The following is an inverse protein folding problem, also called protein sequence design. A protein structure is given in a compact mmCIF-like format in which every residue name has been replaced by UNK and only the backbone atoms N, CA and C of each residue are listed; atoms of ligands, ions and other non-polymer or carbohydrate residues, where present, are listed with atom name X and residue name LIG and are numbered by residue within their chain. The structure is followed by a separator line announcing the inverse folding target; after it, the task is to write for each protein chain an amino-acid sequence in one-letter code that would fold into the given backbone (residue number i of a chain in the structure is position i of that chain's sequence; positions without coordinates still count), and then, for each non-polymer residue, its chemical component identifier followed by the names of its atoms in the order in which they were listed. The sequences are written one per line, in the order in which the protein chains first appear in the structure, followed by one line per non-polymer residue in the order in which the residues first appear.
data_IF_664683483585
#
_entry.id   IF_664683483585
#
_cell.length_a   1.000
_cell.length_b   1.000
_cell.length_c   1.000
_cell.angle_alpha   90.00
_cell.angle_beta   90.00
_cell.angle_gamma   90.00
#
_symmetry.space_group_name_H-M   'P 1'
#
loop_
_entity.id
_entity.type
_entity.pdbx_description
1 polymer ?
#
# COMPACT_ATOMS: atom_id res chain seq x y z
N UNK A 1 39.33 -5.53 9.70
CA UNK A 1 39.69 -4.29 8.51
C UNK A 1 38.91 -5.21 7.70
N UNK A 2 37.42 -4.89 7.22
CA UNK A 2 36.70 -5.20 6.47
C UNK A 2 35.19 -5.46 6.86
N UNK A 3 34.20 -4.26 5.99
CA UNK A 3 33.71 -4.17 4.47
C UNK A 3 33.61 -3.07 4.68
N UNK A 4 33.60 -2.03 4.09
CA UNK A 4 33.68 -0.52 3.23
C UNK A 4 32.33 -0.57 2.64
N UNK A 5 30.97 -0.31 2.85
CA UNK A 5 29.79 0.06 1.72
C UNK A 5 30.09 0.14 0.38
N UNK A 6 29.66 -0.39 -0.48
CA UNK A 6 29.93 -0.09 -1.73
C UNK A 6 29.67 1.18 -2.25
N UNK A 7 30.65 1.47 -3.00
CA UNK A 7 30.44 3.13 -3.79
C UNK A 7 29.32 3.43 -3.89
N UNK A 8 28.53 4.68 -3.69
CA UNK A 8 27.42 5.33 -3.47
C UNK A 8 26.63 5.32 -4.90
N UNK A 9 27.38 5.07 -6.30
CA UNK A 9 26.89 5.45 -7.06
C UNK A 9 26.93 3.70 -8.05
N UNK A 10 25.72 3.70 -9.00
CA UNK A 10 25.28 2.28 -9.38
C UNK A 10 24.16 1.77 -8.89
N UNK A 11 23.53 1.84 -10.75
CA UNK A 11 22.11 1.45 -10.90
C UNK A 11 22.37 -0.46 -10.82
N UNK A 12 21.95 -0.75 -9.51
CA UNK A 12 21.76 -2.42 -9.27
C UNK A 12 20.86 -2.97 -11.06
N UNK A 13 20.56 -3.40 -12.01
CA UNK A 13 20.10 -3.90 -12.66
C UNK A 13 19.30 -4.49 -12.28
N UNK A 14 18.21 -5.30 -11.16
CA UNK A 14 17.31 -6.52 -11.01
C UNK A 14 16.53 -6.51 -12.26
N UNK A 15 16.81 -7.95 -12.23
CA UNK A 15 15.59 -8.60 -13.88
C UNK A 15 14.13 -7.75 -14.44
N UNK A 16 13.83 -7.87 -12.69
CA UNK A 16 12.23 -6.82 -12.80
C UNK A 16 11.84 -5.91 -12.14
N UNK A 17 12.83 -5.06 -11.37
CA UNK A 17 12.75 -4.02 -10.52
C UNK A 17 13.66 -3.02 -10.96
N UNK A 18 13.46 -1.70 -11.16
CA UNK A 18 14.60 -0.92 -10.61
C UNK A 18 15.15 -0.46 -9.56
N UNK A 19 16.19 -0.40 -9.02
CA UNK A 19 17.18 -0.20 -7.75
C UNK A 19 17.43 1.05 -8.09
N UNK A 20 16.96 2.24 -6.92
CA UNK A 20 17.61 3.44 -6.51
C UNK A 20 18.75 2.90 -5.14
N UNK A 21 20.00 2.78 -5.40
CA UNK A 21 20.77 2.95 -4.13
C UNK A 21 20.49 3.96 -3.49
N UNK A 22 20.37 4.22 -2.27
CA UNK A 22 20.73 5.84 -1.14
C UNK A 22 19.86 6.88 -1.34
N UNK A 23 18.61 5.99 -0.87
CA UNK A 23 17.31 7.27 -0.57
C UNK A 23 17.13 6.87 0.73
N UNK A 24 17.86 6.24 1.60
CA UNK A 24 17.46 5.67 2.53
C UNK A 24 17.31 6.53 4.13
N UNK A 25 18.31 7.36 4.16
CA UNK A 25 17.97 8.45 5.13
C UNK A 25 17.29 9.75 4.88
N UNK A 26 17.33 9.90 3.36
CA UNK A 26 16.40 11.28 3.13
C UNK A 26 14.93 10.56 3.25
N UNK A 27 14.66 9.71 3.34
CA UNK A 27 12.63 8.90 3.16
C UNK A 27 12.53 9.17 4.46
N UNK A 28 14.06 9.25 5.78
CA UNK A 28 13.74 9.19 7.10
C UNK A 28 13.17 10.72 7.09
N UNK A 29 13.62 11.50 6.70
CA UNK A 29 13.92 13.11 6.66
C UNK A 29 12.49 13.34 6.66
N UNK A 30 11.68 12.68 5.30
CA UNK A 30 11.00 13.07 4.66
C UNK A 30 9.34 12.80 5.08
N UNK A 31 9.54 12.13 6.45
CA UNK A 31 8.31 11.59 7.37
C UNK A 31 7.65 10.23 6.81
N UNK A 32 8.51 9.82 5.93
CA UNK A 32 7.99 8.39 5.57
C UNK A 32 7.10 7.51 6.21
N UNK A 33 5.77 7.07 5.23
CA UNK A 33 4.63 6.61 5.86
C UNK A 33 5.08 5.29 6.20
N UNK A 34 6.10 4.88 5.98
CA UNK A 34 6.98 3.34 6.22
C UNK A 34 7.54 3.00 7.37
N UNK A 35 6.99 2.18 8.03
CA UNK A 35 8.03 1.99 9.52
C UNK A 35 8.43 0.81 10.24
N UNK A 36 8.13 -0.02 9.28
CA UNK A 36 8.40 -1.68 9.90
C UNK A 36 10.00 -2.05 9.26
N UNK A 37 9.69 -2.21 8.05
CA UNK A 37 10.86 -2.97 7.24
C UNK A 37 10.59 -2.87 6.06
N UNK A 38 11.79 -2.27 5.18
CA UNK A 38 11.92 -2.50 3.65
C UNK A 38 13.24 -3.32 3.29
N UNK A 39 13.42 -4.41 3.77
CA UNK A 39 14.31 -5.05 3.46
C UNK A 39 13.39 -6.41 2.33
N UNK A 40 13.82 -5.20 1.19
CA UNK A 40 13.34 -6.08 -0.45
C UNK A 40 12.89 -5.05 -0.99
N UNK A 41 12.20 -5.27 -2.21
CA UNK A 41 12.09 -4.26 -3.23
C UNK A 41 10.61 -3.65 -3.15
N UNK A 42 10.04 -2.12 -3.20
CA UNK A 42 9.07 -1.50 -3.03
C UNK A 42 8.12 -1.54 -4.12
N UNK A 43 7.12 -2.51 -3.78
CA UNK A 43 6.16 -2.57 -5.34
C UNK A 43 5.49 -1.49 -5.48
N UNK A 44 4.83 -0.79 -4.43
CA UNK A 44 3.80 -0.09 -4.63
C UNK A 44 3.63 0.96 -2.85
N UNK A 45 3.31 2.13 -3.26
CA UNK A 45 3.29 3.26 -1.79
C UNK A 45 2.25 4.01 -2.10
N UNK A 46 1.43 4.17 -1.87
CA UNK A 46 0.25 4.95 -1.66
C UNK A 46 -0.10 5.20 -0.25
N UNK A 47 -0.60 6.98 -0.68
CA UNK A 47 -0.99 7.81 0.69
C UNK A 47 -1.67 8.64 0.40
N UNK A 48 -2.90 8.20 -0.44
CA UNK A 48 -3.99 9.15 -1.14
C UNK A 48 -3.84 10.75 -1.71
N UNK A 49 -2.35 11.07 -1.34
CA UNK A 49 -2.07 12.78 -1.45
C UNK A 49 -2.44 12.78 -3.22
N UNK A 50 -2.58 12.26 -4.18
CA UNK A 50 -2.86 12.64 -5.74
C UNK A 50 -4.51 13.03 -5.34
N UNK A 51 -5.00 12.78 -4.06
CA UNK A 51 -6.45 12.97 -4.04
C UNK A 51 -7.45 11.91 -4.87
N UNK A 52 -6.86 10.53 -5.12
CA UNK A 52 -7.68 9.59 -5.54
C UNK A 52 -7.57 8.52 -4.80
N UNK A 53 -8.53 7.56 -5.18
CA UNK A 53 -8.34 5.95 -4.32
C UNK A 53 -7.61 5.09 -4.86
N UNK A 54 -7.54 4.10 -4.55
CA UNK A 54 -6.71 3.12 -5.27
C UNK A 54 -7.07 2.57 -6.70
N UNK A 55 -6.43 2.19 -7.72
CA UNK A 55 -6.89 1.81 -9.60
C UNK A 55 -7.48 0.64 -9.31
N UNK A 56 -8.26 0.06 -8.45
CA UNK A 56 -9.36 -0.92 -8.49
C UNK A 56 -10.10 -0.57 -6.79
N UNK A 57 -11.21 -0.58 -7.07
CA UNK A 57 -12.44 -0.31 -5.52
C UNK A 57 -14.01 -0.96 -5.99
N UNK A 58 -14.29 -1.85 -5.34
CA UNK A 58 -15.75 -2.16 -5.15
C UNK A 58 -16.47 -2.14 -4.01
N UNK A 59 -17.61 -2.06 -4.08
CA UNK A 59 -18.52 -1.66 -2.82
C UNK A 59 -20.09 -2.24 -3.35
N UNK A 60 -20.72 -2.89 -2.10
CA UNK A 60 -21.88 -3.44 -2.10
C UNK A 60 -22.89 -3.50 -1.00
N UNK A 61 -24.09 -3.16 -1.67
CA UNK A 61 -25.20 -2.75 -0.47
C UNK A 61 -25.71 -1.80 -0.73
N UNK A 62 -26.86 -1.35 -0.21
CA UNK A 62 -27.16 0.42 0.21
C UNK A 62 -26.76 1.11 1.15
N UNK A 63 -26.05 2.34 0.86
CA UNK A 63 -25.05 3.42 1.75
C UNK A 63 -23.49 3.17 1.59
N UNK A 64 -23.24 1.96 0.83
CA UNK A 64 -22.13 1.66 0.69
C UNK A 64 -21.18 3.22 -0.13
N UNK A 65 -20.04 2.90 0.17
CA UNK A 65 -18.70 4.29 -0.07
C UNK A 65 -17.65 4.23 -0.42
N UNK A 66 -16.84 4.72 -1.06
CA UNK A 66 -15.47 4.28 -1.45
C UNK A 66 -14.91 5.93 -1.46
N UNK A 67 -14.43 6.68 -1.05
CA UNK A 67 -14.49 7.51 -1.36
C UNK A 67 -12.93 8.14 -0.58
N UNK A 68 -12.30 9.35 -1.39
CA UNK A 68 -11.28 10.01 -0.33
C UNK A 68 -11.87 11.23 0.13
N UNK A 69 -11.10 11.13 1.40
CA UNK A 69 -11.45 12.40 2.78
C UNK A 69 -10.34 12.66 2.89
N UNK A 70 -10.61 13.82 4.02
CA UNK A 70 -9.65 14.44 4.95
C UNK A 70 -9.55 14.74 6.54
N UNK A 71 -11.11 14.11 6.45
CA UNK A 71 -11.72 13.80 7.55
C UNK A 71 -10.52 12.91 8.92
N UNK A 72 -9.62 12.23 8.32
CA UNK A 72 -9.12 10.83 9.05
C UNK A 72 -7.70 10.72 8.43
N UNK A 73 -6.33 11.30 8.81
CA UNK A 73 -5.04 10.74 7.62
C UNK A 73 -4.07 10.55 8.56
N UNK A 74 -3.46 9.65 8.49
CA UNK A 74 -1.99 8.93 9.16
C UNK A 74 -0.87 10.20 9.23
N UNK A 75 -1.12 10.45 7.59
CA UNK A 75 0.72 10.69 6.84
C UNK A 75 -0.67 11.80 6.26
N UNK A 76 -0.35 13.01 5.37
CA UNK A 76 -0.36 13.81 4.55
C UNK A 76 -1.73 14.31 5.48
N UNK A 77 -2.64 15.13 4.38
CA UNK A 77 -3.84 15.23 4.26
C UNK A 77 -5.33 14.26 3.73
N UNK A 78 -4.71 13.57 2.94
CA UNK A 78 -5.71 12.34 2.25
C UNK A 78 -5.77 11.37 2.81
N UNK A 79 -6.62 10.25 3.14
CA UNK A 79 -6.84 9.03 3.18
C UNK A 79 -8.23 8.39 1.88
N UNK A 80 -8.45 7.32 2.33
CA UNK A 80 -9.57 7.06 1.52
C UNK A 80 -10.19 6.20 2.70
N UNK A 81 -11.57 6.60 2.71
CA UNK A 81 -12.71 5.83 3.54
C UNK A 81 -13.49 5.03 2.62
N UNK A 82 -13.76 3.57 3.65
CA UNK A 82 -14.84 2.57 3.44
C UNK A 82 -15.70 2.78 4.28
N UNK A 83 -16.49 2.22 3.34
CA UNK A 83 -18.27 2.28 3.83
C UNK A 83 -19.15 1.03 3.25
N UNK A 84 -18.63 -0.15 4.25
CA UNK A 84 -19.51 -0.99 3.78
C UNK A 84 -20.99 -1.46 3.74
N UNK A 85 -21.78 -1.79 2.84
CA UNK A 85 -23.77 -0.77 3.14
C UNK A 85 -24.32 -1.64 3.95
N UNK A 86 -25.92 -1.46 4.10
CA UNK A 86 -26.87 -2.32 4.79
C UNK A 86 -27.73 -2.90 3.82
N UNK A 87 -27.41 -3.45 2.59
CA UNK A 87 -27.92 -4.24 1.93
C UNK A 87 -26.87 -5.59 1.48
N UNK A 88 -27.23 -6.62 0.80
CA UNK A 88 -26.32 -7.45 0.21
C UNK A 88 -25.27 -7.94 0.47
N UNK A 89 -23.96 -7.87 0.13
CA UNK A 89 -22.97 -8.18 0.08
C UNK A 89 -21.82 -7.65 1.64
N UNK A 90 -22.46 -6.36 1.76
CA UNK A 90 -22.42 -5.72 2.79
C UNK A 90 -21.02 -5.41 2.81
N UNK A 91 -20.10 -4.66 1.68
CA UNK A 91 -18.42 -4.55 1.93
C UNK A 91 -18.38 -3.22 1.21
N UNK A 92 -17.62 -2.72 1.46
CA UNK A 92 -16.59 -1.91 0.58
C UNK A 92 -14.55 -1.63 0.36
N UNK A 93 -14.19 -1.78 -0.68
CA UNK A 93 -12.55 -2.55 -0.78
C UNK A 93 -11.87 -1.71 -1.56
N UNK A 94 -10.70 -1.68 -1.80
CA UNK A 94 -9.28 -0.88 -2.12
C UNK A 94 -8.52 -2.16 -2.57
N UNK A 95 -8.18 -2.46 -3.91
CA UNK A 95 -7.10 -3.25 -4.12
C UNK A 95 -6.33 -2.98 -5.51
N UNK A 96 -5.38 -3.08 -5.69
CA UNK A 96 -4.17 -3.44 -6.38
C UNK A 96 -3.27 -4.16 -7.16
N UNK A 97 -3.36 -3.89 -8.12
CA UNK A 97 -3.03 -5.70 -9.14
C UNK A 97 -1.47 -5.40 -9.49
N UNK A 98 -0.58 -6.15 -9.10
CA UNK A 98 0.78 -5.85 -9.77
C UNK A 98 1.13 -7.18 -10.46
N UNK A 99 1.54 -7.03 -11.66
CA UNK A 99 2.17 -8.24 -12.21
C UNK A 99 3.13 -8.89 -12.00
N UNK A 100 3.15 -10.32 -11.52
CA UNK A 100 3.73 -11.09 -10.54
C UNK A 100 5.24 -10.89 -10.42
N UNK A 101 5.68 -10.72 -9.63
CA UNK A 101 7.07 -10.55 -9.29
C UNK A 101 7.49 -11.86 -9.15
N UNK A 102 8.86 -12.84 -9.07
CA UNK A 102 9.44 -13.82 -9.31
C UNK A 102 9.01 -14.88 -7.80
N UNK A 103 8.36 -15.48 -7.92
CA UNK A 103 8.11 -15.96 -6.49
C UNK A 103 8.97 -15.97 -5.11
N UNK A 104 8.32 -14.66 -4.58
CA UNK A 104 9.06 -14.38 -3.44
C UNK A 104 8.43 -14.17 -2.20
N UNK A 105 9.06 -14.10 -1.19
CA UNK A 105 8.49 -13.38 -0.03
C UNK A 105 7.82 -12.36 0.05
N UNK A 106 6.05 -12.11 0.19
CA UNK A 106 5.82 -10.96 -0.15
C UNK A 106 5.25 -10.35 1.39
N UNK A 107 5.02 -9.10 1.86
CA UNK A 107 4.71 -8.47 2.70
C UNK A 107 4.17 -7.21 2.23
N UNK A 108 2.97 -6.64 2.72
CA UNK A 108 2.16 -5.26 2.93
C UNK A 108 2.19 -5.17 4.57
N UNK A 109 2.41 -3.20 4.62
CA UNK A 109 1.94 -2.45 5.65
C UNK A 109 0.99 -1.60 5.48
N UNK A 110 -0.36 -1.62 5.97
CA UNK A 110 -1.28 -0.86 5.98
C UNK A 110 -1.85 -0.31 6.89
N UNK A 111 -2.65 0.86 7.14
CA UNK A 111 -2.53 2.04 8.45
C UNK A 111 -3.94 2.17 8.13
N UNK A 112 -5.18 2.33 9.14
CA UNK A 112 -6.76 2.05 9.20
C UNK A 112 -6.96 2.76 10.64
N UNK A 113 -7.83 3.13 10.46
CA UNK A 113 -9.07 4.18 11.80
C UNK A 113 -10.31 3.69 11.95
N UNK A 114 -10.54 3.18 12.59
CA UNK A 114 -11.85 2.90 13.01
C UNK A 114 -13.02 3.68 13.73
N UNK A 115 -13.73 4.27 12.87
CA UNK A 115 -14.38 5.49 14.01
C UNK A 115 -15.65 4.67 14.75
N UNK A 116 -15.92 3.56 14.23
CA UNK A 116 -17.26 3.31 14.50
C UNK A 116 -17.64 1.84 14.69
N UNK A 117 -18.13 1.22 15.21
CA UNK A 117 -18.60 -0.64 15.21
C UNK A 117 -17.93 -1.20 13.86
N UNK A 118 -17.66 -2.19 13.66
CA UNK A 118 -17.30 -2.71 12.54
C UNK A 118 -17.14 -4.50 13.18
N UNK A 119 -17.88 -4.94 11.98
CA UNK A 119 -17.76 -6.54 12.13
C UNK A 119 -16.69 -7.26 11.78
N UNK A 120 -16.18 -6.86 10.65
CA UNK A 120 -14.53 -7.66 9.96
C UNK A 120 -13.69 -6.50 8.82
N UNK A 121 -12.73 -6.84 9.25
CA UNK A 121 -11.47 -6.23 8.25
C UNK A 121 -10.84 -7.33 7.71
N UNK A 122 -10.78 -7.75 6.28
CA UNK A 122 -10.34 -8.49 5.67
C UNK A 122 -8.67 -8.26 4.65
N UNK A 123 -7.69 -8.83 4.99
CA UNK A 123 -6.74 -8.38 4.11
C UNK A 123 -6.63 -9.61 3.23
N UNK A 124 -6.67 -9.38 1.70
CA UNK A 124 -6.32 -10.23 1.20
C UNK A 124 -5.64 -10.30 0.37
N UNK A 125 -4.36 -11.49 -0.51
CA UNK A 125 -3.31 -11.45 -1.51
C UNK A 125 -3.68 -12.78 -2.11
N UNK A 126 -3.89 -12.45 -3.57
CA UNK A 126 -4.40 -13.41 -4.36
C UNK A 126 -3.49 -14.03 -5.20
N UNK A 127 -3.29 -14.86 -5.91
CA UNK A 127 -2.26 -15.11 -6.58
C UNK A 127 -2.95 -15.53 -8.19
N UNK A 128 -3.50 -14.70 -9.11
CA UNK A 128 -3.54 -15.40 -10.12
C UNK A 128 -3.08 -15.93 -11.47
N UNK A 129 -3.33 -17.20 -11.69
CA UNK A 129 -2.16 -17.61 -12.23
C UNK A 129 -2.90 -17.80 -14.15
N UNK A 130 -4.41 -17.26 -14.31
CA UNK A 130 -5.20 -17.22 -15.35
C UNK A 130 -5.61 -18.60 -15.95
N UNK A 131 -5.85 -19.03 -14.90
CA UNK A 131 -6.60 -20.33 -14.56
C UNK A 131 -7.17 -21.24 -13.43
#
# INVERSE_FOLDING_TARGET
MGKHGKPDWGMQVKSTVYTLDELSELAVRLGSEVFFDRRGDVLLIDNFENGRTMSFWEKDGAGSEVVITADHARSGGYSTKLVGGSTDDLYADISYRLTYPVVSKFGFETHFSIPTQFDRIEFTVWYYTGT
#
